data_IF_315211348170
#
_entry.id   IF_315211348170
#
_cell.length_a   1.000
_cell.length_b   1.000
_cell.length_c   1.000
_cell.angle_alpha   90.00
_cell.angle_beta   90.00
_cell.angle_gamma   90.00
#
_symmetry.space_group_name_H-M   'P 1'
#
loop_
_entity.id
_entity.type
_entity.pdbx_description
1 polymer ?
#
# COMPACT_ATOMS: atom_id res chain seq x y z
N UNK A 1 7.64 -16.74 -28.11
CA UNK A 1 6.46 -16.59 -27.28
C UNK A 1 6.10 -16.77 -25.98
N UNK A 2 6.26 -15.35 -25.22
CA UNK A 2 5.96 -15.45 -24.14
C UNK A 2 5.25 -14.85 -23.57
N UNK A 3 4.20 -15.25 -22.81
CA UNK A 3 3.03 -15.23 -22.32
C UNK A 3 3.46 -13.88 -21.50
N UNK A 4 3.35 -12.83 -20.97
CA UNK A 4 3.71 -11.55 -20.18
C UNK A 4 2.04 -12.06 -19.65
N UNK A 5 1.46 -13.19 -18.81
CA UNK A 5 0.46 -12.76 -17.59
C UNK A 5 0.57 -11.70 -16.60
N UNK A 6 0.91 -10.90 -17.89
CA UNK A 6 0.21 -9.32 -16.97
C UNK A 6 -0.75 -9.19 -15.59
N UNK A 7 -0.30 -9.13 -14.76
CA UNK A 7 -1.44 -8.95 -13.79
C UNK A 7 -2.04 -7.59 -14.04
N UNK A 8 -2.96 -7.66 -14.54
CA UNK A 8 -4.33 -6.76 -14.80
C UNK A 8 -4.99 -6.08 -13.52
N UNK A 9 -4.50 -5.49 -12.55
CA UNK A 9 -5.17 -5.09 -11.62
C UNK A 9 -5.71 -3.50 -11.87
N UNK A 10 -6.53 -3.22 -12.00
CA UNK A 10 -7.62 -1.74 -12.58
C UNK A 10 -7.51 -1.12 -10.97
N UNK A 11 -7.30 0.41 -11.88
CA UNK A 11 -7.03 1.78 -10.69
C UNK A 11 -8.66 0.92 -9.63
N UNK A 12 -9.76 0.89 -10.21
CA UNK A 12 -10.34 0.61 -8.63
C UNK A 12 -10.54 -0.42 -8.14
N UNK A 13 -9.82 -1.50 -8.52
CA UNK A 13 -9.24 -2.80 -7.24
C UNK A 13 -8.26 -2.13 -6.53
N UNK A 14 -7.01 -1.51 -7.17
CA UNK A 14 -6.02 -0.55 -6.25
C UNK A 14 -6.94 0.07 -5.08
N UNK A 15 -7.82 0.97 -5.09
CA UNK A 15 -9.19 1.53 -4.36
C UNK A 15 -9.52 0.95 -3.54
N UNK A 16 -10.30 -0.35 -4.05
CA UNK A 16 -10.82 -1.31 -3.19
C UNK A 16 -9.52 -1.98 -1.68
N UNK A 17 -8.32 -2.32 -2.17
CA UNK A 17 -7.69 -2.33 -1.63
C UNK A 17 -6.90 -2.00 -0.74
N UNK A 18 -6.48 -0.28 -0.99
CA UNK A 18 -6.60 0.48 -0.04
C UNK A 18 -7.25 1.15 1.41
N UNK A 19 -8.87 0.83 0.62
CA UNK A 19 -9.63 1.11 1.68
C UNK A 19 -9.62 -0.21 2.49
N UNK A 20 -9.39 -1.47 2.19
CA UNK A 20 -9.72 -2.08 3.18
C UNK A 20 -8.40 -2.68 3.71
N UNK A 21 -7.27 -1.87 3.51
CA UNK A 21 -5.63 -1.54 4.85
C UNK A 21 -6.52 -0.85 5.64
N UNK A 22 -7.15 0.64 4.79
CA UNK A 22 -7.40 1.55 6.00
C UNK A 22 -8.58 1.29 7.08
N UNK A 23 -9.41 0.43 6.61
CA UNK A 23 -10.44 -0.31 7.91
C UNK A 23 -9.62 -0.90 8.78
N UNK A 24 -8.84 -2.10 8.24
CA UNK A 24 -8.32 -2.70 9.43
C UNK A 24 -7.36 -2.04 10.19
N UNK A 25 -6.78 -1.13 9.15
CA UNK A 25 -5.68 -0.33 10.50
C UNK A 25 -6.58 0.49 11.50
N UNK A 26 -7.77 0.96 11.27
CA UNK A 26 -8.91 1.71 12.45
C UNK A 26 -9.19 0.73 13.12
N UNK A 27 -9.71 -0.59 12.98
CA UNK A 27 -10.27 -1.70 13.74
C UNK A 27 -9.19 -2.08 14.77
N UNK A 28 -7.64 -2.09 14.23
CA UNK A 28 -6.73 -2.33 15.05
C UNK A 28 -6.34 -1.32 16.47
N UNK A 29 -6.92 -0.16 16.02
CA UNK A 29 -6.67 1.12 17.60
C UNK A 29 -8.44 0.56 18.10
N UNK A 30 -8.68 -0.05 18.15
CA UNK A 30 -10.07 -0.73 18.70
C UNK A 30 -9.24 -1.35 19.66
N UNK A 31 -8.77 -2.43 19.60
CA UNK A 31 -7.90 -3.13 21.10
C UNK A 31 -6.92 -2.46 21.98
N UNK A 32 -7.56 -1.57 22.69
CA UNK A 32 -6.56 -1.04 23.61
C UNK A 32 -6.31 -2.28 24.52
N UNK A 33 -4.65 -1.78 24.44
CA UNK A 33 -3.83 -2.63 25.42
C UNK A 33 -4.10 -2.89 26.95
N UNK A 34 -4.27 -3.91 26.99
CA UNK A 34 -4.72 -4.46 28.50
C UNK A 34 -3.67 -3.93 29.67
N UNK A 35 -4.59 -2.93 30.73
CA UNK A 35 -3.84 -2.19 31.73
C UNK A 35 -2.73 -3.31 32.33
N UNK A 36 -1.33 -2.83 32.55
CA UNK A 36 -0.22 -3.79 33.08
C UNK A 36 -0.16 -3.00 34.56
N UNK A 37 -0.15 -4.59 34.77
CA UNK A 37 -0.32 -4.20 36.75
C UNK A 37 0.76 -3.84 37.32
N UNK A 38 1.26 -3.70 38.80
CA UNK A 38 2.14 -3.12 39.13
C UNK A 38 3.42 -3.41 38.38
N UNK A 39 4.75 -2.95 38.49
CA UNK A 39 5.73 -2.89 37.53
C UNK A 39 6.90 -4.00 38.57
N UNK A 40 6.56 -4.98 39.51
CA UNK A 40 7.57 -5.59 40.03
C UNK A 40 7.80 -6.98 40.20
N UNK A 41 6.79 -6.97 39.04
CA UNK A 41 6.89 -8.69 38.82
C UNK A 41 7.66 -8.67 37.30
N UNK A 42 8.32 -9.67 36.96
CA UNK A 42 9.37 -9.88 36.32
C UNK A 42 8.26 -10.51 34.51
N UNK A 43 7.42 -11.01 34.92
CA UNK A 43 6.33 -10.82 33.77
C UNK A 43 5.67 -9.80 33.44
N UNK A 44 5.19 -8.69 34.40
CA UNK A 44 4.73 -7.75 33.92
C UNK A 44 5.75 -6.53 33.19
N UNK A 45 7.15 -6.67 33.44
CA UNK A 45 8.33 -5.96 32.66
C UNK A 45 8.06 -6.62 31.16
N UNK A 46 7.87 -8.23 31.08
CA UNK A 46 8.37 -8.81 30.08
C UNK A 46 6.87 -8.45 29.04
N UNK A 47 5.97 -8.21 29.62
CA UNK A 47 4.32 -8.21 28.86
C UNK A 47 4.46 -6.60 28.51
N UNK A 48 4.94 -5.54 28.74
CA UNK A 48 5.30 -4.38 28.81
C UNK A 48 6.02 -4.21 27.46
N UNK A 49 7.42 -4.92 27.64
CA UNK A 49 8.22 -5.03 26.32
C UNK A 49 7.54 -5.32 25.34
N UNK A 50 6.84 -6.88 25.27
CA UNK A 50 6.38 -7.21 24.07
C UNK A 50 4.94 -6.31 23.53
N UNK A 51 4.22 -5.70 24.37
CA UNK A 51 3.23 -5.01 23.58
C UNK A 51 4.06 -3.46 23.12
N UNK A 52 5.49 -2.83 23.75
CA UNK A 52 6.16 -1.93 22.74
C UNK A 52 7.01 -2.52 21.54
N UNK A 53 7.09 -3.54 21.55
CA UNK A 53 7.59 -4.26 20.11
C UNK A 53 6.28 -4.15 19.19
N UNK A 54 5.40 -4.70 19.83
CA UNK A 54 4.00 -4.86 18.88
C UNK A 54 3.67 -3.45 18.31
N UNK A 55 3.61 -2.65 19.54
CA UNK A 55 3.48 -0.97 18.62
C UNK A 55 4.23 -0.45 17.69
N UNK A 56 5.66 -0.70 18.06
CA UNK A 56 6.96 -0.86 16.95
C UNK A 56 6.52 -1.18 15.68
N UNK A 57 6.32 -2.60 15.73
CA UNK A 57 6.04 -3.30 14.42
C UNK A 57 4.63 -2.90 14.00
N UNK A 58 3.96 -2.27 14.67
CA UNK A 58 2.51 -1.95 13.92
C UNK A 58 2.82 -0.53 13.53
N UNK A 59 3.40 0.14 13.75
CA UNK A 59 4.24 1.27 13.41
C UNK A 59 5.07 1.30 12.19
N UNK A 60 5.89 0.30 12.31
CA UNK A 60 6.39 -0.06 10.83
C UNK A 60 5.81 -0.60 9.46
N UNK A 61 4.65 -1.12 9.70
CA UNK A 61 3.99 -1.58 9.34
C UNK A 61 2.77 -0.50 8.66
N UNK A 62 2.35 0.03 9.43
CA UNK A 62 1.90 1.61 8.74
C UNK A 62 2.70 2.31 7.74
N UNK A 63 3.84 2.63 8.31
CA UNK A 63 4.32 3.13 7.09
C UNK A 63 4.75 2.52 5.72
N UNK A 64 5.33 1.43 6.16
CA UNK A 64 5.56 0.82 4.53
C UNK A 64 4.02 0.49 3.93
N UNK A 65 3.10 0.30 5.02
CA UNK A 65 1.73 0.17 3.75
C UNK A 65 1.22 1.60 3.33
N UNK A 66 1.72 2.85 3.72
CA UNK A 66 1.25 4.28 3.27
C UNK A 66 2.35 4.31 2.24
N UNK A 67 3.60 4.08 2.30
CA UNK A 67 4.58 4.30 1.39
C UNK A 67 4.26 3.45 -0.28
N UNK A 68 3.98 1.86 0.12
CA UNK A 68 3.30 1.75 -0.99
C UNK A 68 1.54 1.95 -1.92
N UNK A 69 1.47 2.47 -1.29
CA UNK A 69 0.00 3.10 -1.71
C UNK A 69 0.31 4.04 -2.25
N UNK A 70 1.05 4.68 -1.86
CA UNK A 70 1.98 6.14 -2.50
C UNK A 70 2.58 5.71 -3.78
N UNK A 71 3.61 4.90 -3.57
CA UNK A 71 4.03 4.56 -5.11
C UNK A 71 3.31 3.65 -5.83
N UNK A 72 2.20 3.12 -5.33
CA UNK A 72 1.06 2.80 -6.43
C UNK A 72 0.65 3.49 -7.27
N UNK A 73 -0.15 4.57 -6.57
CA UNK A 73 -0.81 6.04 -7.09
C UNK A 73 -0.13 6.64 -8.20
N UNK A 74 1.48 6.95 -7.61
CA UNK A 74 2.41 7.63 -8.37
C UNK A 74 2.44 6.54 -10.20
N UNK A 75 2.93 5.78 -9.44
CA UNK A 75 3.01 4.60 -10.59
C UNK A 75 1.50 4.36 -11.75
N UNK A 76 0.30 4.72 -11.31
CA UNK A 76 -0.63 4.36 -12.11
C UNK A 76 -0.93 6.17 -12.72
N UNK A 77 -0.21 7.02 -12.32
CA UNK A 77 -0.22 8.21 -12.73
C UNK A 77 0.41 8.21 -13.69
N UNK A 78 1.98 7.75 -13.76
CA UNK A 78 3.32 7.61 -14.65
C UNK A 78 2.49 6.54 -15.78
N UNK A 79 1.79 5.48 -15.54
CA UNK A 79 1.52 5.00 -17.03
C UNK A 79 0.06 5.30 -17.72
N UNK A 80 -0.94 6.11 -16.74
CA UNK A 80 -1.91 6.91 -17.81
C UNK A 80 -1.20 7.91 -19.06
N UNK A 81 0.04 9.02 -18.47
CA UNK A 81 0.61 9.75 -19.16
C UNK A 81 1.77 9.12 -20.03
N UNK A 82 2.24 7.66 -20.00
CA UNK A 82 2.40 7.16 -20.74
C UNK A 82 2.02 6.55 -22.10
N UNK A 83 0.61 5.75 -21.91
CA UNK A 83 0.15 5.68 -22.66
C UNK A 83 -0.75 6.81 -23.33
N UNK A 84 -1.00 7.73 -22.78
CA UNK A 84 -1.19 9.43 -23.62
C UNK A 84 0.06 9.70 -24.88
N UNK A 85 0.83 9.69 -24.07
CA UNK A 85 2.13 10.32 -25.07
C UNK A 85 2.53 8.82 -26.06
N UNK A 86 2.48 7.63 -25.66
CA UNK A 86 1.94 6.41 -27.01
C UNK A 86 0.84 6.52 -27.69
N UNK A 87 0.15 7.08 -27.58
CA UNK A 87 -1.22 7.22 -28.70
C UNK A 87 -0.86 8.38 -29.21
N UNK A 88 -0.77 9.35 -28.80
CA UNK A 88 0.10 10.70 -29.49
C UNK A 88 0.80 10.03 -30.59
N UNK A 89 1.95 9.44 -30.08
CA UNK A 89 2.50 9.10 -30.95
C UNK A 89 2.36 8.00 -32.18
N UNK A 90 1.61 7.32 -31.91
CA UNK A 90 0.85 6.44 -33.12
C UNK A 90 -0.07 7.37 -33.95
N UNK A 91 -0.45 8.35 -33.14
CA UNK A 91 -1.42 9.10 -34.79
C UNK A 91 -0.30 10.19 -35.10
N UNK A 92 0.27 10.55 -34.35
CA UNK A 92 1.59 11.26 -35.75
C UNK A 92 2.35 10.83 -37.21
N UNK A 93 2.45 9.25 -36.00
CA UNK A 93 3.24 7.88 -37.62
C UNK A 93 2.18 7.65 -37.90
N UNK A 94 0.84 7.72 -37.93
CA UNK A 94 -0.05 7.22 -38.63
C UNK A 94 -0.47 8.28 -40.08
N UNK A 95 -0.60 9.60 -39.38
CA UNK A 95 -0.55 10.95 -40.60
C UNK A 95 0.68 10.71 -41.26
N UNK A 96 2.15 10.60 -40.94
CA UNK A 96 2.98 11.05 -41.95
C UNK A 96 3.22 9.40 -43.12
N UNK A 97 2.98 8.47 -42.72
CA UNK A 97 2.71 7.18 -43.28
C UNK A 97 1.31 7.32 -44.46
N UNK A 98 0.36 8.25 -43.97
CA UNK A 98 -1.01 8.21 -44.85
C UNK A 98 -0.42 9.34 -46.20
N UNK A 99 0.85 10.21 -46.24
CA UNK A 99 0.98 11.05 -46.86
C UNK A 99 1.96 10.09 -48.44
#
# INVERSE_FOLDING_TARGET
MTEWGGLRLSVDELRIMASRWAGLSAERYMWAQPESGPSCQPTTAAVAAINTAIGTADAALTARAHDTAAAVVTSAFSYSDNDDAAAAAVALVRQTVSV
#
